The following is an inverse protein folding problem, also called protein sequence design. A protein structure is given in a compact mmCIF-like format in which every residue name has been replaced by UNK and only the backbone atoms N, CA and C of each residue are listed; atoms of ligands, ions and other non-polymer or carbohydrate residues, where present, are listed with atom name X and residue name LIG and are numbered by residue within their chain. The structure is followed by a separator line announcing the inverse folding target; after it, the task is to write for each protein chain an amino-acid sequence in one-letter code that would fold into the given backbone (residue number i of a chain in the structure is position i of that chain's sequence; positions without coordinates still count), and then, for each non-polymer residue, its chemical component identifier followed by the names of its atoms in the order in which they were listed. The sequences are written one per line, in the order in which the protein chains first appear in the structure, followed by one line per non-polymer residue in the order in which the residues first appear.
data_IF_368551812404
#
_entry.id   IF_368551812404
#
_cell.length_a   1.000
_cell.length_b   1.000
_cell.length_c   1.000
_cell.angle_alpha   90.00
_cell.angle_beta   90.00
_cell.angle_gamma   90.00
#
_symmetry.space_group_name_H-M   'P 1'
#
loop_
_entity.id
_entity.type
_entity.pdbx_description
1 polymer ?
#
# COMPACT_ATOMS: atom_id res chain seq x y z
N UNK A 1 2.27 8.71 -20.54
CA UNK A 1 1.33 7.59 -21.07
C UNK A 1 2.52 6.45 -20.06
N UNK A 2 1.32 5.55 -19.77
CA UNK A 2 1.88 3.95 -19.57
C UNK A 2 2.32 3.41 -20.99
N UNK A 3 3.48 2.69 -21.31
CA UNK A 3 3.83 1.77 -22.04
C UNK A 3 3.31 0.82 -21.60
N UNK A 4 2.93 -0.41 -22.02
CA UNK A 4 2.70 -1.88 -22.44
C UNK A 4 1.91 -2.06 -20.68
N UNK A 5 0.93 -1.86 -20.30
CA UNK A 5 -0.04 -2.13 -19.55
C UNK A 5 -1.28 -3.08 -20.31
N UNK A 6 -1.68 -4.23 -19.19
CA UNK A 6 -2.31 -5.02 -19.63
C UNK A 6 -3.55 -4.56 -18.67
N UNK A 7 -5.25 -4.50 -19.28
CA UNK A 7 -6.21 -4.24 -18.96
C UNK A 7 -7.21 -5.05 -19.27
N UNK A 8 -8.16 -4.89 -18.62
CA UNK A 8 -9.38 -6.00 -18.70
C UNK A 8 -10.19 -4.99 -19.81
N UNK A 9 -11.41 -5.71 -20.31
CA UNK A 9 -12.66 -4.97 -21.35
C UNK A 9 -13.21 -3.85 -20.63
N UNK A 10 -13.83 -4.20 -19.40
CA UNK A 10 -13.95 -2.91 -18.44
C UNK A 10 -13.86 -1.76 -18.22
N UNK A 11 -12.11 -1.92 -18.18
CA UNK A 11 -11.21 -1.05 -17.57
C UNK A 11 -10.82 -0.25 -18.90
N UNK A 12 -10.58 -0.90 -19.77
CA UNK A 12 -10.54 -0.48 -20.86
C UNK A 12 -11.86 1.03 -21.77
N UNK A 13 -12.59 0.28 -21.15
CA UNK A 13 -14.22 0.77 -21.49
C UNK A 13 -14.24 2.26 -20.22
N UNK A 14 -13.93 1.86 -19.35
CA UNK A 14 -14.17 3.13 -18.32
C UNK A 14 -13.11 4.33 -18.73
N UNK A 15 -11.82 3.99 -19.58
CA UNK A 15 -10.48 5.02 -19.20
C UNK A 15 -10.63 5.82 -20.66
N UNK A 16 -11.54 4.95 -21.79
CA UNK A 16 -12.18 5.62 -22.80
C UNK A 16 -12.58 7.00 -22.50
N UNK A 17 -14.09 6.19 -21.53
CA UNK A 17 -15.37 6.91 -20.92
C UNK A 17 -14.53 8.74 -20.13
N UNK A 18 -13.21 8.06 -19.57
CA UNK A 18 -12.92 9.46 -19.56
C UNK A 18 -11.96 10.10 -19.91
N UNK A 19 -11.82 9.34 -21.40
CA UNK A 19 -11.01 10.84 -22.22
C UNK A 19 -9.67 10.43 -22.60
N UNK A 20 -9.57 8.80 -22.15
CA UNK A 20 -8.37 7.96 -22.39
C UNK A 20 -7.90 7.70 -23.51
N UNK A 21 -6.87 8.27 -24.42
CA UNK A 21 -6.41 7.84 -25.91
C UNK A 21 -5.67 6.36 -25.64
N UNK A 22 -6.22 5.29 -26.42
CA UNK A 22 -5.58 4.10 -25.85
C UNK A 22 -5.02 3.49 -27.78
N UNK A 23 -3.80 2.52 -27.80
CA UNK A 23 -3.34 2.10 -28.60
C UNK A 23 -3.31 0.67 -27.81
N UNK A 24 -4.14 -0.27 -28.76
CA UNK A 24 -4.15 -2.19 -28.59
C UNK A 24 -2.93 -2.08 -29.42
N UNK A 25 -1.78 -2.76 -28.85
CA UNK A 25 -0.86 -3.90 -29.12
C UNK A 25 -0.94 -5.07 -29.86
N UNK A 26 -1.87 -5.75 -28.33
CA UNK A 26 -1.99 -7.01 -28.87
C UNK A 26 -3.92 -7.22 -28.06
N UNK A 27 -4.45 -7.76 -28.31
CA UNK A 27 -5.71 -8.17 -27.82
C UNK A 27 -6.09 -9.89 -27.73
N UNK A 28 -6.53 -10.05 -26.72
CA UNK A 28 -7.25 -11.97 -25.67
C UNK A 28 -8.58 -11.35 -26.06
N UNK A 29 -9.39 -12.10 -26.82
CA UNK A 29 -10.51 -12.10 -26.72
C UNK A 29 -11.22 -13.48 -26.12
N UNK A 30 -11.62 -13.74 -25.27
CA UNK A 30 -12.26 -14.62 -24.47
C UNK A 30 -13.26 -15.40 -25.50
N UNK A 31 -13.62 -17.19 -25.56
CA UNK A 31 -14.30 -17.51 -26.32
C UNK A 31 -15.57 -17.39 -25.11
N UNK A 32 -16.94 -17.49 -25.22
CA UNK A 32 -18.15 -17.06 -24.98
C UNK A 32 -18.42 -18.51 -25.46
N UNK A 33 -18.70 -19.58 -24.17
CA UNK A 33 -19.49 -20.88 -23.70
C UNK A 33 -20.80 -20.93 -24.00
N UNK A 34 -21.28 -21.80 -25.20
CA UNK A 34 -22.91 -21.45 -25.44
C UNK A 34 -23.28 -23.28 -24.75
N UNK A 35 -24.45 -23.78 -24.48
CA UNK A 35 -24.92 -24.50 -24.36
C UNK A 35 -25.65 -25.17 -25.51
N UNK A 36 -26.42 -26.38 -25.80
CA UNK A 36 -26.85 -26.66 -26.69
C UNK A 36 -28.01 -26.19 -27.36
N UNK A 37 -28.25 -25.11 -26.81
CA UNK A 37 -29.81 -24.52 -27.58
C UNK A 37 -28.83 -22.79 -27.80
N UNK A 38 -27.59 -22.76 -27.94
CA UNK A 38 -27.25 -22.01 -28.38
C UNK A 38 -27.00 -20.59 -27.07
N UNK A 39 -27.37 -20.82 -26.26
CA UNK A 39 -27.48 -19.87 -24.94
C UNK A 39 -25.89 -19.76 -24.38
N UNK A 40 -25.74 -18.26 -23.64
CA UNK A 40 -24.26 -18.15 -22.98
C UNK A 40 -24.48 -18.85 -21.89
N UNK A 41 -23.79 -19.63 -21.83
CA UNK A 41 -23.33 -20.33 -20.55
C UNK A 41 -22.54 -19.98 -19.64
N UNK A 42 -22.96 -19.88 -18.25
CA UNK A 42 -22.85 -18.92 -17.08
C UNK A 42 -22.31 -19.64 -15.79
N UNK A 43 -21.25 -20.57 -15.95
CA UNK A 43 -20.97 -21.90 -15.59
C UNK A 43 -20.79 -21.72 -13.67
N UNK A 44 -20.71 -20.61 -13.65
CA UNK A 44 -21.28 -20.06 -11.84
C UNK A 44 -22.47 -19.87 -11.25
N UNK A 45 -22.86 -19.44 -12.27
CA UNK A 45 -24.44 -18.19 -12.04
C UNK A 45 -25.36 -19.45 -11.49
N UNK A 46 -25.89 -20.22 -11.67
CA UNK A 46 -26.68 -20.89 -10.40
C UNK A 46 -26.20 -21.21 -9.22
N UNK A 47 -24.82 -22.21 -9.04
CA UNK A 47 -24.16 -22.02 -7.39
C UNK A 47 -24.25 -20.80 -7.12
N UNK A 48 -23.56 -19.67 -7.69
CA UNK A 48 -23.83 -17.90 -6.91
C UNK A 48 -24.95 -18.09 -6.28
N UNK A 49 -26.03 -18.01 -7.11
CA UNK A 49 -27.21 -17.61 -7.07
C UNK A 49 -27.84 -18.64 -5.79
N UNK A 50 -27.89 -19.78 -6.13
CA UNK A 50 -28.17 -20.67 -4.84
C UNK A 50 -27.85 -20.38 -3.27
N UNK A 51 -26.10 -20.18 -3.03
CA UNK A 51 -25.97 -19.97 -1.82
C UNK A 51 -26.46 -18.43 -1.63
N UNK A 52 -26.42 -17.30 -2.31
CA UNK A 52 -27.55 -16.29 -2.41
C UNK A 52 -28.23 -16.69 -1.74
N UNK A 53 -29.51 -17.16 -1.89
CA UNK A 53 -30.35 -17.54 -2.03
C UNK A 53 -30.74 -17.68 -0.05
N UNK A 54 -30.11 -19.06 -0.61
CA UNK A 54 -30.18 -19.62 1.00
C UNK A 54 -29.74 -19.17 2.50
N UNK A 55 -28.47 -18.15 1.96
CA UNK A 55 -27.82 -17.42 2.90
C UNK A 55 -28.70 -16.23 3.23
N UNK A 56 -29.69 -15.95 2.50
CA UNK A 56 -31.06 -14.82 2.47
C UNK A 56 -32.20 -16.08 3.38
N UNK A 57 -32.23 -16.59 3.14
CA UNK A 57 -33.12 -17.46 4.20
C UNK A 57 -32.45 -17.43 5.39
N UNK A 58 -31.54 -17.87 5.70
CA UNK A 58 -31.02 -18.76 6.99
C UNK A 58 -31.42 -16.96 7.55
N UNK A 59 -30.44 -15.58 7.11
CA UNK A 59 -30.77 -14.29 7.85
C UNK A 59 -31.65 -14.19 8.40
N UNK A 60 -32.82 -14.64 7.49
CA UNK A 60 -34.48 -14.17 7.51
C UNK A 60 -35.12 -15.47 8.48
N UNK A 61 -34.83 -16.72 8.65
CA UNK A 61 -35.47 -17.91 10.12
C UNK A 61 -34.48 -17.65 10.87
N UNK A 62 -32.97 -17.76 10.66
CA UNK A 62 -32.05 -17.85 12.12
C UNK A 62 -31.35 -16.54 12.41
N UNK A 63 -31.30 -15.90 11.62
CA UNK A 63 -30.71 -14.14 12.00
C UNK A 63 -29.32 -14.19 11.01
N UNK A 64 -28.82 -13.10 10.92
CA UNK A 64 -27.68 -13.10 10.91
C UNK A 64 -26.12 -12.84 11.79
N UNK A 65 -25.00 -13.04 11.17
CA UNK A 65 -23.92 -13.15 12.10
C UNK A 65 -24.34 -14.76 12.99
N UNK A 66 -25.28 -15.48 12.84
CA UNK A 66 -24.92 -16.65 13.02
C UNK A 66 -24.00 -17.75 12.36
N UNK A 67 -23.68 -18.73 13.07
CA UNK A 67 -22.34 -19.54 12.15
C UNK A 67 -22.94 -20.38 10.97
N UNK A 68 -24.39 -20.50 10.41
CA UNK A 68 -24.86 -20.82 9.25
C UNK A 68 -24.74 -19.26 8.46
N UNK A 69 -25.53 -18.26 8.61
CA UNK A 69 -24.81 -16.92 7.86
C UNK A 69 -23.16 -17.38 7.56
N UNK A 70 -22.95 -17.28 8.78
CA UNK A 70 -21.12 -16.68 8.41
C UNK A 70 -20.48 -18.37 7.14
N UNK A 71 -21.10 -19.38 7.15
CA UNK A 71 -20.67 -20.79 6.65
C UNK A 71 -20.59 -20.28 4.90
N UNK A 72 -22.38 -19.84 4.86
CA UNK A 72 -22.90 -19.60 3.40
C UNK A 72 -22.21 -18.25 2.99
N UNK A 73 -22.17 -16.41 3.76
CA UNK A 73 -20.92 -15.72 3.44
C UNK A 73 -19.45 -15.95 2.81
N UNK A 74 -18.52 -17.06 3.91
CA UNK A 74 -17.76 -17.95 3.09
C UNK A 74 -17.46 -18.92 1.90
N UNK A 75 -18.35 -19.24 2.19
CA UNK A 75 -19.04 -20.02 0.64
C UNK A 75 -18.58 -19.10 -0.65
N UNK A 76 -19.82 -18.28 -0.58
CA UNK A 76 -20.16 -17.07 -1.67
C UNK A 76 -18.14 -16.33 -2.04
N UNK A 77 -17.72 -15.79 -0.63
CA UNK A 77 -16.80 -14.96 -0.61
C UNK A 77 -15.48 -15.69 -1.57
N UNK A 78 -15.38 -17.14 -1.27
CA UNK A 78 -13.59 -18.12 -1.43
C UNK A 78 -14.13 -18.42 -2.88
N UNK A 79 -15.48 -18.93 -3.20
CA UNK A 79 -16.03 -18.69 -4.85
C UNK A 79 -14.86 -17.51 -5.32
N UNK A 80 -14.90 -16.27 -5.15
CA UNK A 80 -13.88 -15.81 -6.02
C UNK A 80 -12.55 -15.72 -5.61
N UNK A 81 -11.80 -16.17 -4.72
CA UNK A 81 -10.67 -16.62 -4.15
C UNK A 81 -9.91 -18.00 -5.20
N UNK A 82 -11.00 -18.41 -5.16
CA UNK A 82 -10.60 -20.30 -5.53
C UNK A 82 -10.74 -19.78 -7.06
N UNK A 83 -11.42 -18.60 -7.73
CA UNK A 83 -11.14 -19.05 -9.70
C UNK A 83 -9.32 -18.00 -9.65
N UNK A 84 -8.76 -17.24 -8.48
CA UNK A 84 -7.56 -16.59 -8.68
C UNK A 84 -6.47 -17.19 -8.05
N UNK A 85 -6.84 -19.12 -7.91
CA UNK A 85 -5.92 -19.97 -6.79
C UNK A 85 -5.25 -20.58 -7.94
N UNK A 86 -3.43 -20.14 -7.69
CA UNK A 86 -2.63 -20.70 -8.55
C UNK A 86 -2.32 -19.84 -9.98
N UNK A 87 -3.12 -19.02 -10.15
CA UNK A 87 -2.87 -17.81 -10.61
C UNK A 87 -0.88 -17.33 -10.80
N UNK A 88 -0.89 -16.99 -9.69
CA UNK A 88 0.51 -17.08 -9.26
C UNK A 88 0.77 -18.20 -8.21
N UNK A 89 2.21 -18.58 -8.30
CA UNK A 89 2.60 -19.52 -7.44
C UNK A 89 2.74 -19.10 -6.38
N UNK A 90 2.17 -19.84 -5.24
CA UNK A 90 2.10 -19.58 -4.03
C UNK A 90 2.33 -20.81 -3.35
N UNK A 91 2.95 -20.83 -1.60
CA UNK A 91 3.22 -21.87 -0.68
C UNK A 91 3.08 -21.41 0.45
N UNK A 92 2.37 -22.40 0.81
CA UNK A 92 2.06 -23.02 2.41
C UNK A 92 3.07 -23.73 2.88
N UNK A 93 3.01 -23.44 4.42
CA UNK A 93 3.58 -24.47 5.19
C UNK A 93 2.22 -25.25 5.23
N UNK A 94 3.06 -27.03 5.27
CA UNK A 94 2.10 -27.99 5.36
C UNK A 94 2.76 -28.36 7.18
N UNK A 95 2.22 -27.92 8.35
CA UNK A 95 2.22 -28.71 9.80
C UNK A 95 2.54 -29.86 9.92
N UNK A 96 1.43 -30.93 8.83
CA UNK A 96 1.66 -32.16 9.00
C UNK A 96 3.24 -33.40 8.75
N UNK A 97 3.71 -31.97 7.40
CA UNK A 97 4.70 -32.74 6.46
C UNK A 97 5.94 -31.87 6.69
N UNK A 98 5.86 -30.89 7.66
CA UNK A 98 6.73 -30.02 8.08
C UNK A 98 7.66 -29.29 6.83
N UNK A 99 7.09 -28.94 5.79
CA UNK A 99 7.37 -27.84 4.54
C UNK A 99 6.89 -27.30 4.11
N UNK A 100 6.84 -26.43 3.15
CA UNK A 100 6.17 -25.36 2.06
C UNK A 100 6.06 -26.50 1.57
N UNK A 101 4.72 -26.45 0.81
CA UNK A 101 3.90 -27.08 -0.45
C UNK A 101 3.48 -26.43 -1.13
N UNK A 102 3.75 -26.12 -2.37
CA UNK A 102 2.80 -24.79 -3.24
C UNK A 102 1.36 -25.43 -3.35
N UNK A 103 0.62 -24.26 -2.83
CA UNK A 103 -1.06 -24.41 -3.60
C UNK A 103 -1.16 -24.40 -4.72
N UNK A 104 -1.46 -25.94 -5.13
CA UNK A 104 -2.40 -25.97 -6.46
C UNK A 104 -3.76 -25.63 -6.72
N UNK A 105 -4.00 -25.58 -8.23
CA UNK A 105 -4.61 -25.01 -8.66
C UNK A 105 -6.32 -25.71 -7.96
N UNK A 106 -7.47 -24.50 -8.00
CA UNK A 106 -8.47 -25.27 -7.67
C UNK A 106 -9.15 -25.93 -8.77
N UNK A 107 -10.57 -26.30 -8.98
CA UNK A 107 -11.53 -27.40 -10.28
C UNK A 107 -11.80 -26.22 -11.10
N UNK A 108 -11.98 -24.99 -10.20
CA UNK A 108 -12.78 -23.51 -10.76
C UNK A 108 -11.79 -22.47 -10.89
N UNK A 109 -10.24 -22.98 -11.04
CA UNK A 109 -9.71 -21.65 -11.36
C UNK A 109 -9.37 -21.30 -12.89
N UNK A 110 -9.75 -20.12 -12.63
CA UNK A 110 -10.10 -19.08 -14.40
C UNK A 110 -9.37 -17.94 -13.99
N UNK A 111 -8.63 -17.50 -14.54
CA UNK A 111 -7.89 -15.97 -14.52
C UNK A 111 -8.69 -14.78 -14.98
N UNK A 112 -9.96 -15.64 -15.94
CA UNK A 112 -10.50 -14.27 -16.75
C UNK A 112 -11.60 -14.08 -15.73
N UNK A 113 -12.14 -14.98 -15.23
CA UNK A 113 -13.11 -14.47 -13.93
C UNK A 113 -12.73 -14.25 -13.35
N UNK A 114 -11.32 -14.28 -12.51
CA UNK A 114 -10.80 -13.64 -11.43
C UNK A 114 -10.50 -12.06 -12.36
N UNK A 115 -10.21 -11.74 -13.15
CA UNK A 115 -9.62 -10.62 -13.49
C UNK A 115 -11.07 -9.63 -13.73
N UNK A 116 -11.83 -9.92 -14.54
CA UNK A 116 -13.06 -9.56 -14.78
C UNK A 116 -13.90 -9.28 -13.57
N UNK A 117 -13.77 -10.24 -12.60
CA UNK A 117 -14.56 -9.57 -11.23
C UNK A 117 -13.51 -8.44 -10.59
N UNK A 118 -12.44 -8.76 -10.38
CA UNK A 118 -11.36 -7.09 -9.44
C UNK A 118 -11.52 -6.23 -10.36
N UNK A 119 -11.68 -6.40 -12.25
CA UNK A 119 -12.02 -5.06 -13.00
C UNK A 119 -13.32 -4.64 -12.59
N UNK A 120 -14.28 -5.08 -12.76
CA UNK A 120 -15.77 -5.01 -12.35
C UNK A 120 -15.46 -3.90 -11.33
N UNK A 121 -15.19 -4.45 -10.26
CA UNK A 121 -15.31 -3.80 -8.97
C UNK A 121 -14.70 -2.14 -9.02
N UNK A 122 -13.07 -2.61 -9.60
CA UNK A 122 -12.25 -1.31 -9.46
C UNK A 122 -12.67 -0.04 -10.19
N UNK A 123 -13.45 -1.16 -11.86
CA UNK A 123 -14.34 0.21 -12.36
C UNK A 123 -15.56 1.09 -11.83
N UNK A 124 -16.43 0.19 -10.86
CA UNK A 124 -17.60 0.85 -10.26
C UNK A 124 -16.82 1.60 -9.17
N UNK A 125 -15.43 1.46 -8.62
CA UNK A 125 -14.91 2.66 -7.47
C UNK A 125 -14.44 3.69 -8.56
N UNK A 126 -13.89 3.67 -9.24
CA UNK A 126 -13.14 4.91 -9.98
C UNK A 126 -14.21 5.77 -10.80
N UNK A 127 -15.06 5.10 -10.77
CA UNK A 127 -16.10 5.57 -11.60
C UNK A 127 -17.34 6.31 -10.50
N UNK A 128 -17.41 5.85 -9.53
CA UNK A 128 -17.72 6.72 -8.20
C UNK A 128 -17.26 7.79 -7.68
N UNK A 129 -15.83 7.45 -7.72
CA UNK A 129 -15.02 8.57 -7.02
C UNK A 129 -14.73 10.30 -8.37
N UNK A 130 -14.83 9.76 -9.32
CA UNK A 130 -14.85 10.50 -10.42
C UNK A 130 -15.98 11.37 -10.32
N UNK A 131 -16.81 10.65 -10.78
CA UNK A 131 -18.81 11.09 -10.63
C UNK A 131 -18.67 11.91 -9.38
N UNK A 132 -18.56 11.31 -7.96
CA UNK A 132 -18.65 12.33 -6.64
C UNK A 132 -17.71 13.24 -6.94
N UNK A 133 -16.52 13.76 -7.67
CA UNK A 133 -15.66 14.44 -7.68
C UNK A 133 -16.09 15.73 -8.60
N UNK A 134 -17.22 15.31 -9.29
CA UNK A 134 -17.37 16.39 -10.62
C UNK A 134 -18.60 17.12 -9.47
N UNK A 135 -18.97 16.42 -8.59
CA UNK A 135 -20.51 17.11 -7.34
C UNK A 135 -19.86 17.52 -6.42
N UNK A 136 -18.06 18.28 -6.27
CA UNK A 136 -17.91 18.72 -5.09
C UNK A 136 -17.66 17.83 -3.89
N UNK A 137 -18.21 16.45 -4.00
CA UNK A 137 -17.79 15.74 -2.57
C UNK A 137 -16.33 14.80 -2.83
N UNK A 138 -15.62 14.56 -1.76
CA UNK A 138 -14.38 14.17 -1.36
C UNK A 138 -14.15 12.88 -1.45
N UNK A 139 -13.74 11.81 -1.77
CA UNK A 139 -13.31 10.41 -1.39
C UNK A 139 -12.16 10.46 -0.59
N UNK A 140 -12.33 10.35 0.70
CA UNK A 140 -11.34 9.92 1.41
C UNK A 140 -10.25 8.79 1.90
N UNK A 141 -10.82 7.41 1.37
CA UNK A 141 -10.20 6.43 1.63
C UNK A 141 -10.99 5.33 0.56
N UNK A 142 -10.75 4.51 -0.44
CA UNK A 142 -11.36 3.56 -0.94
C UNK A 142 -10.51 2.49 -0.62
N UNK A 143 -10.98 1.19 -0.08
CA UNK A 143 -10.98 -0.23 -0.34
C UNK A 143 -10.94 -1.15 -1.12
N UNK A 144 -11.32 -2.43 -0.40
CA UNK A 144 -11.18 -3.32 -1.99
C UNK A 144 -12.66 -3.58 -2.61
N UNK A 145 -13.70 -3.12 -2.44
CA UNK A 145 -15.34 -3.10 -2.33
C UNK A 145 -15.72 -1.78 -2.12
N UNK A 146 -15.33 -0.71 -1.33
CA UNK A 146 -16.18 0.33 -1.06
C UNK A 146 -14.88 1.69 -0.56
N UNK A 147 -15.74 2.73 -0.03
CA UNK A 147 -15.11 4.08 -0.07
C UNK A 147 -16.21 4.99 1.36
N UNK A 148 -15.29 5.29 1.66
CA UNK A 148 -15.57 6.81 2.35
C UNK A 148 -15.98 7.57 2.08
N UNK A 149 -16.95 9.00 2.36
CA UNK A 149 -16.99 9.84 1.21
C UNK A 149 -17.82 10.70 2.31
N UNK A 150 -17.84 12.24 2.00
CA UNK A 150 -18.85 13.10 2.62
C UNK A 150 -20.17 13.29 1.44
N UNK A 151 -20.39 12.73 0.45
CA UNK A 151 -21.66 12.81 -0.08
C UNK A 151 -22.80 11.74 0.53
N UNK A 152 -23.65 12.43 0.53
CA UNK A 152 -24.81 11.94 0.91
C UNK A 152 -25.21 10.34 0.49
N UNK A 153 -25.99 9.47 1.70
CA UNK A 153 -26.35 8.57 0.98
C UNK A 153 -27.16 8.28 -0.44
N UNK A 154 -28.00 8.92 -0.48
CA UNK A 154 -29.02 9.09 -1.65
C UNK A 154 -28.19 9.85 -2.99
N UNK A 155 -26.65 10.67 -2.75
CA UNK A 155 -26.07 11.16 -4.13
C UNK A 155 -25.57 9.77 -4.55
N UNK A 156 -25.12 8.98 -3.39
CA UNK A 156 -24.17 7.54 -3.80
C UNK A 156 -25.17 6.87 -4.54
N UNK A 157 -26.31 6.18 -4.31
CA UNK A 157 -27.28 5.57 -4.90
C UNK A 157 -27.68 5.88 -6.33
N UNK A 158 -27.54 7.19 -6.71
CA UNK A 158 -28.02 7.69 -7.74
C UNK A 158 -26.79 7.85 -8.88
N UNK A 159 -25.16 6.91 -8.58
CA UNK A 159 -24.23 7.34 -9.08
C UNK A 159 -24.70 6.33 -10.46
N UNK A 160 -24.28 6.99 -11.80
CA UNK A 160 -24.79 5.82 -13.20
C UNK A 160 -23.64 5.25 -13.27
N UNK A 161 -22.13 5.83 -12.82
CA UNK A 161 -21.05 4.83 -12.65
C UNK A 161 -20.85 4.55 -14.41
N UNK A 162 -20.65 5.90 -14.91
CA UNK A 162 -20.60 5.27 -16.48
C UNK A 162 -21.31 4.13 -17.72
N UNK A 163 -22.60 3.67 -16.57
CA UNK A 163 -23.12 2.67 -17.14
C UNK A 163 -23.06 1.39 -16.49
N UNK A 164 -22.04 1.25 -15.66
CA UNK A 164 -21.38 -0.18 -14.49
C UNK A 164 -22.77 -0.30 -13.57
N UNK A 165 -23.46 1.19 -13.22
CA UNK A 165 -24.56 1.06 -12.10
C UNK A 165 -25.69 0.19 -12.58
N UNK A 166 -25.79 -0.15 -13.68
CA UNK A 166 -26.98 -0.90 -14.85
C UNK A 166 -27.02 -1.96 -14.29
N UNK A 167 -25.45 -2.38 -15.63
CA UNK A 167 -24.80 -3.61 -14.99
C UNK A 167 -25.24 -4.64 -13.81
N UNK A 168 -24.08 -3.70 -12.87
CA UNK A 168 -24.61 -4.78 -11.65
C UNK A 168 -26.02 -4.58 -11.14
N UNK A 169 -26.48 -3.75 -11.39
CA UNK A 169 -28.00 -4.23 -10.62
C UNK A 169 -29.10 -5.06 -11.25
N UNK A 170 -28.39 -4.93 -12.59
CA UNK A 170 -29.37 -6.48 -13.44
C UNK A 170 -28.50 -7.93 -13.41
N UNK A 171 -27.24 -7.89 -12.55
CA UNK A 171 -26.90 -8.73 -12.00
C UNK A 171 -27.13 -9.16 -10.83
N UNK A 172 -27.54 -8.51 -9.93
CA UNK A 172 -28.56 -8.34 -8.84
C UNK A 172 -29.25 -9.01 -8.31
N UNK A 173 -30.31 -8.60 -9.47
CA UNK A 173 -31.52 -8.60 -9.74
C UNK A 173 -32.23 -10.68 -10.45
N UNK A 174 -31.18 -10.36 -10.72
CA UNK A 174 -30.31 -12.25 -11.23
C UNK A 174 -30.06 -12.83 -10.19
N UNK A 175 -29.58 -12.24 -9.17
CA UNK A 175 -28.65 -13.41 -8.40
C UNK A 175 -29.93 -13.50 -6.78
N UNK A 176 -30.89 -12.55 -6.75
CA UNK A 176 -31.74 -12.05 -5.90
C UNK A 176 -33.02 -12.73 -6.27
N UNK A 177 -33.52 -13.25 -7.31
CA UNK A 177 -34.89 -13.60 -7.54
C UNK A 177 -35.94 -12.40 -7.64
N UNK A 178 -35.15 -10.51 -8.14
CA UNK A 178 -35.97 -9.72 -8.55
C UNK A 178 -36.28 -9.07 -6.83
N UNK A 179 -35.26 -9.70 -5.97
CA UNK A 179 -35.93 -8.71 -4.64
C UNK A 179 -35.46 -7.50 -4.12
N UNK A 180 -33.88 -7.43 -5.01
CA UNK A 180 -32.66 -6.13 -4.89
C UNK A 180 -31.84 -5.68 -5.95
N UNK A 181 -31.82 -4.32 -6.29
CA UNK A 181 -30.91 -4.08 -7.34
C UNK A 181 -30.07 -3.16 -6.59
N UNK A 182 -29.82 -3.74 -5.48
CA UNK A 182 -28.71 -2.57 -4.57
C UNK A 182 -26.92 -3.01 -4.89
N UNK A 183 -26.58 -2.33 -5.68
CA UNK A 183 -25.25 -2.69 -5.62
C UNK A 183 -24.07 -1.72 -4.33
N UNK A 184 -24.96 -0.76 -3.55
CA UNK A 184 -24.04 -0.16 -2.17
C UNK A 184 -25.09 -0.53 -1.32
N UNK A 185 -24.06 -0.67 -0.12
CA UNK A 185 -24.52 -0.95 1.22
C UNK A 185 -24.17 0.03 2.22
N UNK A 186 -25.13 1.12 3.07
CA UNK A 186 -24.62 2.08 3.68
C UNK A 186 -24.22 0.88 5.23
N UNK A 187 -22.47 1.17 5.58
CA UNK A 187 -22.34 0.26 6.56
C UNK A 187 -21.76 1.43 7.78
N UNK A 188 -21.61 2.58 7.74
CA UNK A 188 -21.46 3.21 9.00
C UNK A 188 -21.66 4.75 8.23
N UNK A 189 -22.01 5.36 9.26
CA UNK A 189 -22.15 7.11 9.09
C UNK A 189 -21.82 7.51 10.34
N UNK A 190 -20.81 8.84 10.28
CA UNK A 190 -20.05 9.31 11.05
C UNK A 190 -19.65 10.85 10.89
N UNK A 191 -19.93 11.94 12.22
CA UNK A 191 -19.95 13.08 11.90
C UNK A 191 -18.27 13.63 11.98
N UNK A 192 -17.38 12.70 12.20
CA UNK A 192 -15.76 13.00 11.95
C UNK A 192 -15.01 11.89 12.11
N UNK A 193 -14.22 12.05 11.09
CA UNK A 193 -13.23 11.24 10.59
C UNK A 193 -11.63 11.71 10.87
N UNK A 194 -10.78 10.12 11.15
CA UNK A 194 -9.42 10.43 11.18
C UNK A 194 -9.07 9.04 10.50
N UNK A 195 -8.36 10.08 8.89
CA UNK A 195 -8.11 8.71 7.89
C UNK A 195 -6.83 9.01 7.78
N UNK A 196 -5.93 7.82 8.60
CA UNK A 196 -4.12 7.98 8.60
C UNK A 196 -3.73 7.35 7.40
N UNK A 197 -4.55 5.69 7.19
CA UNK A 197 -4.30 4.58 5.87
C UNK A 197 -5.60 4.02 5.21
N UNK A 198 -5.46 3.66 3.74
CA UNK A 198 -6.40 3.01 3.18
C UNK A 198 -7.58 2.11 4.37
N UNK A 199 -7.20 1.54 5.16
CA UNK A 199 -8.06 0.76 6.16
C UNK A 199 -7.34 1.53 7.98
N UNK A 200 -6.72 2.50 8.18
CA UNK A 200 -6.95 3.04 9.26
C UNK A 200 -7.79 4.10 10.14
N UNK A 201 -8.87 4.11 9.63
CA UNK A 201 -9.58 5.49 9.91
C UNK A 201 -10.68 5.09 11.01
N UNK A 202 -10.88 6.30 11.88
CA UNK A 202 -11.24 6.07 13.17
C UNK A 202 -11.99 7.06 13.54
N UNK A 203 -13.50 7.34 14.12
CA UNK A 203 -14.09 8.14 14.44
C UNK A 203 -13.52 8.69 15.97
N UNK A 204 -13.37 10.15 16.43
CA UNK A 204 -13.60 10.51 17.48
C UNK A 204 -14.51 11.25 18.39
N UNK A 205 -15.78 10.61 17.60
CA UNK A 205 -17.20 11.11 18.25
C UNK A 205 -17.45 10.10 19.01
N UNK A 206 -18.12 10.16 20.00
CA UNK A 206 -18.73 9.01 20.97
C UNK A 206 -19.45 7.96 20.61
N UNK A 207 -20.31 8.26 19.62
CA UNK A 207 -21.30 7.38 18.41
C UNK A 207 -20.69 7.01 17.92
N UNK A 208 -18.88 7.94 17.21
CA UNK A 208 -18.35 6.97 15.65
C UNK A 208 -18.13 5.70 16.25
N UNK A 209 -17.42 5.42 14.83
CA UNK A 209 -16.87 3.87 14.68
C UNK A 209 -15.64 3.86 14.03
N UNK A 210 -14.77 2.86 14.52
CA UNK A 210 -13.39 2.77 13.86
C UNK A 210 -14.03 1.80 12.82
N UNK A 211 -14.03 2.75 11.51
CA UNK A 211 -14.25 1.99 10.27
C UNK A 211 -13.18 1.06 9.72
N UNK A 212 -12.50 0.14 10.01
CA UNK A 212 -11.90 -0.94 9.11
C UNK A 212 -10.31 -0.49 10.51
N UNK A 213 -10.34 -1.66 11.22
CA UNK A 213 -8.89 -2.21 11.14
C UNK A 213 -8.54 -2.40 10.44
N UNK A 214 -7.50 -1.60 10.47
CA UNK A 214 -6.31 -1.22 9.06
C UNK A 214 -5.05 -2.92 9.19
N UNK A 215 -5.71 -3.40 10.01
CA UNK A 215 -5.43 -4.82 10.80
C UNK A 215 -5.32 -6.21 10.08
N UNK A 216 -4.86 -6.21 9.41
CA UNK A 216 -4.79 -8.05 9.15
C UNK A 216 -4.74 -8.35 10.47
N UNK A 217 -4.75 -8.02 11.51
CA UNK A 217 -4.38 -8.10 13.00
C UNK A 217 -6.06 -9.04 13.42
N UNK A 218 -7.10 -8.51 13.37
CA UNK A 218 -8.13 -8.63 14.23
C UNK A 218 -8.59 -7.70 14.87
N UNK A 219 -7.78 -6.62 15.85
CA UNK A 219 -8.29 -5.75 16.40
C UNK A 219 -9.01 -4.61 15.97
N UNK A 220 -9.69 -4.19 16.64
CA UNK A 220 -11.00 -3.32 16.27
C UNK A 220 -11.13 -2.68 17.92
N UNK A 221 -10.83 -1.15 18.12
CA UNK A 221 -11.36 -0.98 19.64
C UNK A 221 -12.93 -0.66 19.17
N UNK A 222 -13.32 -1.24 20.32
CA UNK A 222 -15.01 -1.14 19.94
C UNK A 222 -15.79 -0.27 20.41
N UNK A 223 -15.14 0.24 21.94
CA UNK A 223 -15.44 1.57 22.92
C UNK A 223 -14.77 2.91 22.74
N UNK A 224 -15.17 3.61 23.04
CA UNK A 224 -15.30 5.20 22.74
C UNK A 224 -13.81 5.26 23.30
N UNK A 225 -13.94 4.97 24.48
CA UNK A 225 -12.19 5.01 25.48
C UNK A 225 -11.21 3.95 24.57
N UNK A 226 -11.70 2.67 23.99
CA UNK A 226 -10.72 1.94 23.41
C UNK A 226 -10.17 2.94 22.44
N UNK A 227 -11.10 3.67 21.79
CA UNK A 227 -10.38 4.19 20.52
C UNK A 227 -9.76 5.62 20.63
N UNK A 228 -10.08 6.02 21.69
CA UNK A 228 -9.10 7.60 22.01
C UNK A 228 -7.70 6.84 22.43
N UNK A 229 -7.80 6.01 23.58
CA UNK A 229 -6.75 5.35 24.04
C UNK A 229 -5.65 4.99 22.78
N UNK A 230 -6.10 3.86 21.94
CA UNK A 230 -5.78 3.44 20.45
C UNK A 230 -5.21 5.01 20.09
N UNK A 231 -5.93 6.10 19.41
CA UNK A 231 -5.38 7.36 19.00
C UNK A 231 -4.36 7.90 20.01
N UNK A 232 -4.51 7.74 20.95
CA UNK A 232 -3.42 8.64 21.58
C UNK A 232 -2.19 8.22 21.13
N UNK A 233 -1.79 6.45 21.62
CA UNK A 233 -0.71 5.69 21.35
C UNK A 233 -0.42 5.71 19.97
N UNK A 234 -0.94 6.21 19.21
CA UNK A 234 -0.85 6.38 17.55
C UNK A 234 0.12 7.93 17.69
N UNK A 235 -0.96 8.47 18.02
CA UNK A 235 -0.14 10.31 17.79
C UNK A 235 0.75 10.37 18.61
N UNK A 236 0.81 9.67 20.00
CA UNK A 236 1.70 10.31 20.67
C UNK A 236 4.01 9.85 20.16
N UNK A 237 3.34 8.60 19.26
CA UNK A 237 4.29 8.06 19.02
C UNK A 237 5.42 7.08 20.02
N UNK A 238 4.49 7.10 21.01
CA UNK A 238 5.36 6.23 22.37
C UNK A 238 5.61 5.01 22.50
N UNK A 239 6.23 4.58 20.86
CA UNK A 239 6.56 3.39 20.73
C UNK A 239 5.95 2.46 19.90
N UNK A 240 6.46 1.11 19.64
CA UNK A 240 5.50 0.29 18.29
C UNK A 240 3.82 -0.24 19.10
N UNK A 241 3.38 0.04 18.35
CA UNK A 241 1.32 -0.10 18.80
C UNK A 241 1.65 -1.54 17.82
N UNK A 242 0.93 -2.36 18.98
CA UNK A 242 0.95 -3.78 18.76
C UNK A 242 -0.09 -4.66 20.09
N UNK A 243 -0.90 -5.28 19.06
CA UNK A 243 -1.94 -6.03 19.44
C UNK A 243 -1.71 -7.24 20.01
N UNK A 244 -2.30 -8.27 20.46
CA UNK A 244 -2.56 -9.54 20.73
C UNK A 244 -3.84 -10.04 20.41
N UNK A 245 -3.78 -10.85 19.50
CA UNK A 245 -4.84 -11.78 18.90
C UNK A 245 -5.13 -13.14 18.78
N UNK A 246 -6.16 -13.59 19.12
CA UNK A 246 -5.84 -15.65 19.08
C UNK A 246 -6.33 -15.55 17.38
N UNK A 247 -5.03 -16.94 17.12
CA UNK A 247 -5.25 -17.53 15.78
C UNK A 247 -5.54 -19.01 16.06
N UNK A 248 -6.51 -19.20 15.91
CA UNK A 248 -7.24 -20.52 15.59
C UNK A 248 -6.95 -21.38 14.83
N UNK A 249 -6.28 -22.53 14.83
CA UNK A 249 -5.94 -24.07 14.20
C UNK A 249 -6.86 -24.06 13.21
N UNK A 250 -6.61 -24.19 11.64
CA UNK A 250 -7.35 -24.01 10.69
C UNK A 250 -7.93 -24.86 10.10
N UNK A 251 -9.05 -25.00 9.18
CA UNK A 251 -10.28 -25.58 9.91
C UNK A 251 -9.21 -27.24 8.27
N UNK A 252 -7.92 -26.83 7.37
CA UNK A 252 -7.31 -27.72 6.93
C UNK A 252 -6.67 -28.16 7.51
N UNK A 253 -6.34 -27.90 8.40
CA UNK A 253 -5.52 -28.72 9.93
C UNK A 253 -6.25 -29.51 10.21
N UNK A 254 -7.52 -29.33 11.18
CA UNK A 254 -8.48 -29.92 11.73
C UNK A 254 -8.76 -30.91 11.06
N UNK A 255 -9.24 -31.11 9.71
CA UNK A 255 -9.36 -31.86 9.03
C UNK A 255 -8.54 -32.91 8.50
N UNK A 256 -7.01 -32.85 8.59
CA UNK A 256 -6.26 -33.52 8.21
C UNK A 256 -6.32 -34.70 9.82
N UNK A 257 -6.28 -34.02 10.65
CA UNK A 257 -6.04 -34.46 11.96
C UNK A 257 -7.16 -35.43 12.92
N UNK A 258 -8.25 -34.51 11.85
CA UNK A 258 -9.82 -35.92 12.24
C UNK A 258 -9.74 -36.14 13.78
N UNK A 259 -9.11 -34.88 14.46
CA UNK A 259 -9.15 -35.02 15.77
C UNK A 259 -9.84 -33.92 15.72
N UNK A 260 -11.39 -33.13 16.91
CA UNK A 260 -11.65 -32.15 16.81
C UNK A 260 -11.39 -31.38 18.22
N UNK A 261 -10.33 -32.27 18.91
CA UNK A 261 -9.43 -31.61 20.08
C UNK A 261 -8.08 -31.37 19.73
N UNK A 262 -7.87 -31.10 18.21
CA UNK A 262 -6.45 -30.33 18.27
C UNK A 262 -7.10 -28.70 17.99
N UNK A 263 -8.10 -28.75 18.24
CA UNK A 263 -8.68 -27.08 17.87
C UNK A 263 -7.65 -26.36 18.98
N UNK A 264 -6.90 -25.55 18.88
CA UNK A 264 -6.27 -24.96 19.92
C UNK A 264 -6.50 -23.32 19.16
N UNK A 265 -6.01 -22.22 19.83
CA UNK A 265 -6.22 -20.94 19.76
C UNK A 265 -4.81 -20.34 20.36
N UNK A 266 -3.69 -20.05 19.52
CA UNK A 266 -2.59 -19.47 19.79
C UNK A 266 -2.63 -17.81 20.11
N UNK A 267 -2.25 -16.79 21.04
CA UNK A 267 -2.10 -15.62 20.90
C UNK A 267 -0.50 -14.82 20.33
N UNK A 268 -0.70 -14.33 19.65
CA UNK A 268 -0.08 -13.80 18.66
C UNK A 268 -0.44 -12.57 18.49
N UNK A 269 1.12 -11.81 19.24
CA UNK A 269 1.19 -10.20 18.88
C UNK A 269 1.77 -9.92 17.71
N UNK A 270 0.77 -8.93 17.04
CA UNK A 270 1.13 -7.96 15.96
C UNK A 270 1.71 -6.69 16.04
N UNK A 271 2.19 -6.80 15.48
CA UNK A 271 2.60 -4.67 15.02
C UNK A 271 1.89 -4.37 14.43
N UNK A 272 0.97 -3.12 14.77
CA UNK A 272 0.37 -2.06 14.22
C UNK A 272 0.73 -1.15 13.33
N UNK A 273 0.64 -0.82 12.63
CA UNK A 273 1.31 1.00 11.67
C UNK A 273 0.01 1.16 10.95
N UNK A 274 0.04 2.86 11.86
CA UNK A 274 -0.98 3.87 11.55
C UNK A 274 0.02 4.80 10.92
N UNK A 275 1.37 4.59 9.87
CA UNK A 275 1.47 5.36 9.11
C UNK A 275 0.68 5.83 7.36
N UNK A 276 0.83 6.53 6.95
CA UNK A 276 0.42 6.53 5.99
C UNK A 276 1.10 5.48 4.70
N UNK A 277 -0.33 5.11 3.81
CA UNK A 277 0.75 3.49 3.18
C UNK A 277 1.42 3.77 1.96
N UNK A 278 1.37 4.76 1.51
CA UNK A 278 1.95 5.69 0.19
C UNK A 278 1.47 4.91 -1.13
N UNK A 279 0.28 4.75 -0.79
CA UNK A 279 -0.28 3.95 -2.25
C UNK A 279 -0.83 4.61 -3.44
N UNK A 280 -0.47 6.11 -2.70
CA UNK A 280 -1.14 7.55 -3.56
C UNK A 280 -0.33 8.41 -3.42
N UNK A 281 0.30 9.49 -4.57
CA UNK A 281 1.29 10.47 -4.11
C UNK A 281 0.83 11.46 -3.13
N UNK A 282 1.05 11.99 -2.11
CA UNK A 282 0.41 12.89 -0.88
C UNK A 282 0.88 14.36 -2.16
N UNK A 283 -0.10 15.30 -2.47
CA UNK A 283 0.25 16.40 -2.98
C UNK A 283 0.61 17.85 -2.58
N UNK A 284 1.93 18.02 -2.34
CA UNK A 284 2.70 19.18 -1.65
C UNK A 284 1.99 20.35 -1.67
N UNK A 285 1.07 20.45 -2.69
CA UNK A 285 0.85 22.16 -2.80
C UNK A 285 -0.70 22.33 -2.15
N UNK A 286 -1.46 21.61 -1.34
CA UNK A 286 -2.06 20.93 -0.88
C UNK A 286 -2.37 20.79 0.92
N UNK A 287 -0.82 20.78 1.74
CA UNK A 287 -0.58 20.51 2.70
C UNK A 287 -0.85 21.40 3.65
N UNK A 288 -1.43 21.31 5.12
CA UNK A 288 -2.06 22.09 5.68
C UNK A 288 -1.87 21.37 6.96
N UNK A 289 -1.74 22.02 8.08
CA UNK A 289 -1.71 21.16 9.51
C UNK A 289 -2.72 21.39 9.78
N UNK A 290 -3.58 20.81 10.51
CA UNK A 290 -4.70 20.30 11.39
C UNK A 290 -4.07 20.04 12.78
N UNK A 291 -5.07 20.24 14.05
CA UNK A 291 -4.98 19.88 15.34
C UNK A 291 -5.64 19.72 15.62
N UNK A 292 -6.44 17.60 15.86
CA UNK A 292 -7.23 17.54 16.50
C UNK A 292 -6.67 17.12 18.21
N UNK A 293 -7.62 17.52 18.93
CA UNK A 293 -7.69 17.71 20.30
C UNK A 293 -8.69 15.63 21.16
N UNK A 294 -7.64 14.77 21.51
CA UNK A 294 -7.88 13.80 21.98
C UNK A 294 -7.30 13.76 23.64
N UNK A 295 -8.44 13.55 24.47
CA UNK A 295 -7.65 13.57 26.74
C UNK A 295 -6.93 14.52 26.31
N UNK A 296 -7.77 15.91 25.95
CA UNK A 296 -7.05 17.37 26.07
C UNK A 296 -5.88 17.22 25.66
N UNK A 297 -5.00 16.62 25.12
CA UNK A 297 -4.20 16.37 23.87
C UNK A 297 -4.45 17.04 22.79
N UNK A 298 -3.64 18.79 22.36
CA UNK A 298 -3.45 18.77 21.25
C UNK A 298 -2.78 17.82 19.85
N UNK A 299 -2.52 17.32 19.19
CA UNK A 299 -1.90 16.65 18.34
C UNK A 299 -1.50 17.73 16.91
N UNK A 300 -0.59 17.84 16.81
CA UNK A 300 -0.13 18.51 14.97
C UNK A 300 -0.51 17.26 13.75
N UNK A 301 -0.90 17.32 12.75
CA UNK A 301 -1.00 16.08 11.97
C UNK A 301 -1.14 16.95 10.45
N UNK A 302 -0.34 16.34 9.75
CA UNK A 302 -0.20 17.16 8.04
C UNK A 302 -1.48 16.88 7.47
N UNK A 303 -2.21 17.11 7.10
CA UNK A 303 -3.53 17.13 6.39
C UNK A 303 -3.14 17.31 4.90
N UNK A 304 -3.52 16.87 3.85
CA UNK A 304 -2.98 17.06 2.16
C UNK A 304 -4.26 16.02 1.45
N UNK A 305 -3.92 16.35 0.18
CA UNK A 305 -4.97 15.65 -0.79
C UNK A 305 -3.69 14.47 -1.59
N UNK A 306 -4.53 14.05 -2.13
CA UNK A 306 -3.55 12.73 -2.64
C UNK A 306 -3.91 12.46 -4.04
N UNK A 307 -2.48 12.17 -4.89
CA UNK A 307 -3.00 11.80 -7.03
C UNK A 307 -2.01 10.74 -7.09
N UNK A 308 -2.68 10.00 -8.22
CA UNK A 308 -2.23 8.82 -8.47
C UNK A 308 -0.68 9.33 -8.90
N UNK A 309 0.42 7.75 -9.10
CA UNK A 309 1.60 8.10 -9.88
C UNK A 309 1.31 8.00 -10.51
N UNK A 310 2.42 8.70 -11.54
CA UNK A 310 2.62 8.82 -12.71
C UNK A 310 2.86 7.78 -13.80
N UNK A 311 4.51 6.48 -13.03
CA UNK A 311 4.84 5.33 -13.30
C UNK A 311 5.05 4.53 -12.22
N UNK A 312 4.86 3.38 -12.86
CA UNK A 312 5.03 2.60 -11.24
C UNK A 312 6.90 2.36 -10.92
N UNK A 313 7.93 3.15 -11.83
CA UNK A 313 9.14 4.07 -11.23
C UNK A 313 8.86 4.45 -10.08
N UNK A 314 8.28 5.75 -10.02
CA UNK A 314 7.61 6.70 -9.37
C UNK A 314 6.70 6.08 -8.51
N UNK A 315 6.47 5.27 -8.55
CA UNK A 315 5.71 4.38 -6.92
C UNK A 315 6.55 3.93 -6.41
N UNK A 316 7.73 3.02 -7.21
CA UNK A 316 8.49 2.05 -6.06
C UNK A 316 9.73 3.12 -5.39
N UNK A 317 9.84 4.06 -6.14
CA UNK A 317 10.94 5.23 -5.96
C UNK A 317 10.21 5.86 -4.37
N UNK A 318 9.56 6.03 -4.82
CA UNK A 318 8.34 6.97 -3.00
C UNK A 318 8.19 5.60 -1.81
N UNK A 319 7.50 4.52 -2.77
CA UNK A 319 7.83 3.70 -1.46
C UNK A 319 9.10 2.69 -1.06
N UNK A 320 10.32 3.15 -1.94
CA UNK A 320 11.43 2.38 -1.22
C UNK A 320 11.88 3.75 -0.01
N UNK A 321 11.80 4.84 -0.08
CA UNK A 321 12.26 5.91 0.59
C UNK A 321 10.83 5.79 2.19
N UNK A 322 9.93 5.33 1.52
CA UNK A 322 8.76 5.74 3.09
C UNK A 322 9.57 4.12 3.78
N UNK A 323 9.92 3.57 3.84
CA UNK A 323 10.28 2.32 4.11
C UNK A 323 11.58 2.99 5.24
N UNK A 324 12.05 3.63 4.55
CA UNK A 324 13.34 4.28 5.80
C UNK A 324 12.66 5.82 6.59
N UNK A 325 11.36 5.81 6.50
CA UNK A 325 10.61 7.07 7.15
C UNK A 325 10.06 6.74 8.57
N UNK A 326 9.91 6.70 10.07
CA UNK A 326 9.75 5.87 10.28
C UNK A 326 7.92 6.39 10.96
N UNK A 327 7.95 7.77 11.13
CA UNK A 327 6.34 7.97 10.91
C UNK A 327 6.36 9.58 9.96
N UNK A 328 5.18 9.16 9.24
CA UNK A 328 4.81 10.47 8.26
C UNK A 328 3.61 10.91 8.84
N UNK A 329 3.49 11.89 9.59
CA UNK A 329 2.44 12.51 10.33
C UNK A 329 2.42 14.46 10.01
N UNK A 330 3.79 14.75 10.78
CA UNK A 330 3.80 16.46 10.56
C UNK A 330 4.42 16.79 9.45
N UNK A 331 4.04 18.03 8.98
CA UNK A 331 4.63 18.27 7.99
C UNK A 331 6.01 18.52 7.88
N UNK A 332 6.41 18.42 8.62
CA UNK A 332 8.14 18.32 8.85
C UNK A 332 8.34 17.38 9.14
N UNK A 333 7.95 16.05 9.04
CA UNK A 333 8.21 14.24 8.64
C UNK A 333 7.95 14.54 7.41
N UNK A 334 6.93 14.94 6.54
CA UNK A 334 6.52 15.11 5.36
C UNK A 334 7.73 15.95 4.96
N UNK A 335 8.22 17.12 5.23
CA UNK A 335 9.39 18.24 4.17
C UNK A 335 10.81 16.68 4.50
N UNK A 336 11.36 16.23 5.29
CA UNK A 336 12.17 15.15 5.64
C UNK A 336 12.04 14.28 4.62
N UNK A 337 10.89 13.43 4.28
CA UNK A 337 10.62 12.48 3.11
C UNK A 337 10.90 12.97 1.93
N UNK A 338 10.06 14.03 1.41
CA UNK A 338 10.60 14.90 0.61
C UNK A 338 11.92 15.01 -0.05
N UNK A 339 12.49 15.76 0.80
CA UNK A 339 13.80 15.87 0.91
C UNK A 339 14.80 14.84 0.41
N UNK A 340 14.40 13.63 1.08
CA UNK A 340 15.04 12.06 1.00
C UNK A 340 14.86 11.78 -0.56
N UNK A 341 13.16 12.04 -1.24
CA UNK A 341 13.03 11.84 -2.83
C UNK A 341 13.78 12.83 -3.36
N UNK A 342 14.10 13.59 -3.86
CA UNK A 342 14.94 14.01 -4.19
C UNK A 342 16.82 13.92 -4.20
N UNK A 343 16.82 13.60 -2.93
CA UNK A 343 18.37 13.02 -2.94
C UNK A 343 18.73 12.14 -3.73
N UNK A 344 17.82 11.07 -3.77
CA UNK A 344 17.76 9.74 -4.43
C UNK A 344 18.11 9.70 -6.02
N UNK A 345 17.74 10.96 -6.52
CA UNK A 345 17.70 10.85 -7.79
C UNK A 345 19.10 11.07 -8.42
N UNK A 346 20.12 10.11 -8.57
CA UNK A 346 21.09 10.31 -9.73
C UNK A 346 20.84 10.78 -11.03
N UNK A 347 20.21 11.72 -11.15
CA UNK A 347 20.38 12.65 -12.46
C UNK A 347 20.54 14.05 -12.25
N UNK A 348 21.13 14.33 -13.08
CA UNK A 348 21.58 15.95 -13.61
C UNK A 348 20.96 17.49 -12.77
N UNK A 349 19.89 16.98 -12.27
CA UNK A 349 19.31 17.93 -11.24
C UNK A 349 19.29 17.97 -9.72
N UNK A 350 20.47 17.84 -9.27
CA UNK A 350 20.89 17.84 -7.91
C UNK A 350 20.60 19.21 -6.95
N UNK A 351 19.68 19.41 -6.65
CA UNK A 351 18.86 20.01 -6.00
C UNK A 351 19.32 19.59 -4.48
N UNK A 352 20.49 19.01 -3.83
CA UNK A 352 21.08 18.58 -2.32
C UNK A 352 20.49 19.77 -1.60
N UNK A 353 19.43 20.23 -0.87
CA UNK A 353 19.07 20.91 0.31
C UNK A 353 20.22 21.31 1.46
N UNK A 354 20.57 20.67 2.07
CA UNK A 354 22.21 20.35 2.55
C UNK A 354 23.17 20.39 1.73
N UNK A 355 23.65 21.85 1.59
CA UNK A 355 24.91 22.21 1.19
C UNK A 355 26.18 21.82 1.92
N UNK A 356 26.12 21.25 2.83
CA UNK A 356 27.18 20.06 4.36
C UNK A 356 26.91 19.09 3.91
N UNK A 357 26.07 18.39 3.62
CA UNK A 357 26.37 16.73 3.58
C UNK A 357 26.55 16.96 2.21
N UNK A 358 26.37 17.95 1.26
CA UNK A 358 27.07 17.79 -0.17
C UNK A 358 28.62 17.80 -0.31
N UNK A 359 28.72 18.84 0.64
CA UNK A 359 30.53 18.80 0.53
C UNK A 359 31.32 18.01 1.18
N UNK A 360 30.64 16.78 2.34
CA UNK A 360 31.00 16.32 2.92
C UNK A 360 30.94 15.08 2.16
N UNK A 361 30.10 14.79 1.41
CA UNK A 361 30.44 13.92 -0.22
C UNK A 361 31.36 13.94 -1.11
N UNK A 362 31.31 15.16 -1.33
CA UNK A 362 32.65 15.44 -2.36
C UNK A 362 34.49 14.69 -1.72
N UNK A 363 34.33 14.75 -0.01
CA UNK A 363 35.39 14.79 0.44
C UNK A 363 35.80 13.28 0.25
N UNK A 364 34.48 13.08 0.96
CA UNK A 364 34.15 11.24 1.40
C UNK A 364 34.50 10.39 -0.23
N UNK A 365 33.73 10.90 -1.36
CA UNK A 365 34.09 10.00 -2.82
C UNK A 365 35.79 10.31 -3.22
N UNK A 366 36.16 10.99 -2.77
CA UNK A 366 37.79 11.29 -3.30
C UNK A 366 38.63 10.56 -2.43
N UNK A 367 38.21 10.34 -0.90
CA UNK A 367 38.82 9.42 0.10
C UNK A 367 38.72 8.22 -0.15
N UNK A 368 37.21 7.61 -1.02
CA UNK A 368 36.83 6.42 -1.34
C UNK A 368 37.42 6.23 -2.31
N UNK A 369 37.78 6.74 -3.37
CA UNK A 369 38.03 6.79 -4.16
C UNK A 369 39.54 6.12 -4.76
N UNK A 370 40.39 7.11 -3.73
CA UNK A 370 41.81 6.76 -3.28
C UNK A 370 41.95 5.49 -2.41
N UNK A 371 41.38 4.59 -1.76
CA UNK A 371 41.03 3.50 -0.68
C UNK A 371 40.71 2.45 -2.03
N UNK A 372 40.43 2.56 -2.69
CA UNK A 372 39.46 1.58 -3.46
C UNK A 372 40.75 1.39 -5.32
N UNK A 373 41.89 2.26 -5.06
CA UNK A 373 42.67 2.49 -5.91
C UNK A 373 42.50 3.18 -7.49
N UNK A 374 41.25 3.97 -7.00
CA UNK A 374 41.16 4.34 -8.86
C UNK A 374 42.18 5.86 -8.89
N UNK A 375 42.45 6.37 -8.04
CA UNK A 375 43.22 7.07 -8.26
C UNK A 375 44.01 7.65 -7.11
N UNK A 376 45.24 7.94 -7.10
CA UNK A 376 46.61 7.99 -5.75
C UNK A 376 45.83 9.91 -5.08
N UNK A 377 46.58 9.62 -4.15
CA UNK A 377 46.86 10.92 -3.32
C UNK A 377 48.31 11.41 -2.94
N UNK A 378 49.26 11.91 -3.65
CA UNK A 378 50.66 11.38 -3.35
C UNK A 378 51.15 11.92 -1.78
N UNK A 379 50.72 12.89 -1.38
CA UNK A 379 50.81 12.89 0.01
C UNK A 379 50.60 11.60 0.70
N UNK A 380 49.47 11.07 0.64
CA UNK A 380 48.92 10.29 1.56
C UNK A 380 49.99 8.88 1.22
N UNK A 381 50.38 8.84 0.34
CA UNK A 381 50.96 7.88 -0.26
C UNK A 381 52.50 7.87 -0.12
N UNK A 382 53.32 8.96 -0.55
CA UNK A 382 54.86 8.94 -0.14
C UNK A 382 54.86 9.28 1.06
N UNK A 383 54.27 9.45 2.54
CA UNK A 383 54.27 10.01 3.68
C UNK A 383 53.90 8.90 4.89
N UNK A 384 54.46 7.95 5.42
CA UNK A 384 54.25 7.24 6.67
C UNK A 384 53.50 7.94 7.45
N UNK A 385 52.28 8.27 7.39
CA UNK A 385 51.79 8.83 8.48
C UNK A 385 50.48 7.96 9.21
N UNK A 386 50.38 7.95 10.74
CA UNK A 386 49.41 7.67 11.11
C UNK A 386 48.15 7.78 10.76
N UNK A 387 46.99 7.38 10.88
CA UNK A 387 45.67 7.21 10.89
C UNK A 387 45.08 8.66 11.41
N UNK A 388 45.56 9.05 12.63
CA UNK A 388 44.96 10.28 12.91
C UNK A 388 45.33 11.29 12.14
N UNK A 389 47.16 11.92 11.71
CA UNK A 389 48.04 12.50 11.02
C UNK A 389 47.13 12.44 9.72
N UNK A 390 46.45 11.32 8.79
CA UNK A 390 45.84 11.14 7.58
C UNK A 390 44.39 12.14 8.32
N UNK A 391 43.82 11.79 9.19
CA UNK A 391 42.42 12.37 9.19
C UNK A 391 42.61 14.08 9.57
N UNK A 392 43.76 14.25 10.33
CA UNK A 392 43.78 15.74 10.34
C UNK A 392 44.24 16.71 9.26
N UNK A 393 44.82 16.03 8.19
CA UNK A 393 45.04 15.97 6.98
C UNK A 393 43.99 15.93 6.07
N UNK A 394 42.95 15.25 5.82
CA UNK A 394 41.66 15.48 5.31
C UNK A 394 41.41 16.46 5.86
N UNK A 395 41.16 16.61 7.54
CA UNK A 395 40.06 17.87 7.40
C UNK A 395 40.52 19.18 6.86
N UNK A 396 41.33 19.64 6.41
CA UNK A 396 41.94 20.74 6.27
C UNK A 396 41.39 20.91 4.77
N UNK A 397 40.95 20.11 3.85
CA UNK A 397 40.36 20.26 2.99
C UNK A 397 38.96 20.27 2.96
N UNK A 398 38.31 19.54 3.89
CA UNK A 398 36.62 19.37 4.33
C UNK A 398 36.07 20.54 4.56
N UNK A 399 35.45 21.00 3.27
CA UNK A 399 34.12 21.80 3.07
C UNK A 399 33.01 22.26 3.78
N UNK A 400 32.91 20.80 4.39
CA UNK A 400 31.64 20.94 5.93
C UNK A 400 31.61 20.86 6.99
N UNK A 401 31.11 21.12 7.74
CA UNK A 401 30.65 21.18 9.44
C UNK A 401 30.89 20.36 9.86
N UNK A 402 30.93 19.31 9.16
CA UNK A 402 31.16 17.58 9.21
C UNK A 402 32.56 17.21 9.60
N UNK A 403 32.93 16.90 11.03
CA UNK A 403 34.27 16.35 10.71
C UNK A 403 34.64 14.75 10.10
N UNK A 404 35.03 14.66 9.39
CA UNK A 404 36.13 13.36 8.72
C UNK A 404 35.93 12.42 10.21
N UNK A 405 36.24 11.22 10.21
CA UNK A 405 36.32 10.35 11.20
C UNK A 405 37.02 9.40 10.83
N UNK A 406 37.48 8.39 12.02
CA UNK A 406 38.22 7.53 11.85
C UNK A 406 37.17 6.14 11.40
N UNK A 407 35.59 6.10 11.67
CA UNK A 407 34.62 5.56 11.20
C UNK A 407 34.19 5.69 9.59
N UNK A 408 34.98 6.95 9.08
CA UNK A 408 34.45 7.36 8.32
C UNK A 408 35.98 6.92 7.13
N UNK A 409 36.83 7.03 7.50
CA UNK A 409 38.27 6.34 6.62
C UNK A 409 38.19 4.72 6.62
N UNK A 410 37.55 4.32 7.74
CA UNK A 410 37.45 2.78 7.18
C UNK A 410 36.31 2.46 6.36
N UNK A 411 34.87 3.25 6.60
CA UNK A 411 33.92 2.73 5.67
C UNK A 411 34.00 3.05 4.53
N UNK A 412 35.34 4.30 3.80
CA UNK A 412 35.89 4.33 2.55
C UNK A 412 36.24 3.16 1.58
N UNK A 413 37.03 2.51 2.75
CA UNK A 413 37.53 0.85 2.43
C UNK A 413 36.23 -0.35 1.68
N UNK A 414 35.47 -0.19 2.56
CA UNK A 414 33.97 -0.94 2.30
C UNK A 414 32.96 -0.61 1.44
N UNK A 415 33.66 0.60 0.69
CA UNK A 415 32.24 1.63 0.06
C UNK A 415 31.28 0.64 -1.25
N UNK A 416 32.15 -0.15 -1.63
CA UNK A 416 31.01 -1.38 -2.51
C UNK A 416 29.61 -1.35 -1.76
N UNK A 417 29.27 -1.07 -1.01
CA UNK A 417 27.77 -0.75 -0.50
C UNK A 417 27.45 0.56 -1.50
N UNK A 418 28.18 1.76 -1.42
CA UNK A 418 27.85 3.02 -1.49
C UNK A 418 27.65 3.16 -2.59
N UNK A 419 26.09 3.22 -3.28
CA UNK A 419 25.09 3.48 -4.31
C UNK A 419 25.84 4.97 -5.03
N UNK A 420 26.26 5.84 -4.65
CA UNK A 420 26.19 7.24 -4.63
C UNK A 420 27.52 7.44 -4.60
N UNK A 421 28.74 7.42 -5.66
CA UNK A 421 29.47 8.14 -6.30
C UNK A 421 29.03 9.97 -6.79
N UNK A 422 30.01 10.86 -6.47
CA UNK A 422 29.26 11.66 -7.41
C UNK A 422 30.33 11.59 -8.37
N UNK A 423 30.36 12.54 -9.69
CA UNK A 423 30.63 12.29 -11.01
C UNK A 423 31.90 13.07 -10.39
N UNK A 424 33.23 13.20 -11.60
CA UNK A 424 34.30 13.88 -11.41
C UNK A 424 34.44 14.98 -11.75
N UNK A 425 33.31 15.52 -12.34
CA UNK A 425 33.10 16.93 -12.45
C UNK A 425 32.38 17.53 -11.34
N UNK A 426 31.81 16.67 -10.19
CA UNK A 426 30.99 17.46 -9.06
C UNK A 426 32.59 17.56 -8.42
N UNK A 427 33.20 16.41 -8.30
CA UNK A 427 34.61 16.99 -7.41
C UNK A 427 35.87 17.25 -7.93
N UNK A 428 35.55 17.47 -9.10
CA UNK A 428 36.93 17.98 -9.98
C UNK A 428 37.62 19.28 -8.62
N UNK A 429 37.12 20.68 -8.32
CA UNK A 429 37.52 21.57 -7.52
C UNK A 429 38.37 21.05 -6.46
N UNK A 430 37.68 19.96 -5.72
CA UNK A 430 38.15 19.29 -4.35
C UNK A 430 39.45 18.58 -4.67
N UNK A 431 39.46 17.37 -6.04
CA UNK A 431 40.35 16.26 -6.61
C UNK A 431 41.39 17.34 -6.75
N UNK A 432 41.22 18.51 -7.53
CA UNK A 432 42.74 19.39 -7.81
C UNK A 432 43.24 20.23 -6.19
N UNK A 433 42.35 20.50 -5.60
CA UNK A 433 42.82 21.29 -4.29
C UNK A 433 43.87 20.08 -3.34
N UNK A 434 43.01 18.91 -3.71
CA UNK A 434 44.08 17.61 -3.02
C UNK A 434 45.28 17.17 -3.92
N UNK A 435 45.55 17.33 -4.88
CA UNK A 435 46.14 16.75 -5.80
C UNK A 435 46.16 15.66 -6.11
N UNK A 436 45.16 14.89 -6.28
CA UNK A 436 44.64 13.74 -6.85
C UNK A 436 45.23 13.40 -8.58
N UNK A 437 45.61 12.59 -8.52
CA UNK A 437 46.38 11.96 -9.66
C UNK A 437 45.41 10.30 -10.22
N UNK A 438 44.90 10.81 -11.03
CA UNK A 438 43.96 9.19 -11.84
C UNK A 438 45.07 8.05 -11.79
N UNK A 439 45.24 7.36 -11.63
CA UNK A 439 45.59 6.34 -12.10
C UNK A 439 45.72 4.89 -13.13
#
# INVERSE_FOLDING_TARGET
GLDGVYASGPEIYLALRLGAEITAVRVYVGTVLVDDDLQISHSLYHTVKQLVVDRKCVQDTIGKGTIPDFLLKTAVTSLYGKTAQDVVEKSSWDAYKEIMQNIGGSRITSPVHACLTTAGVRCCLIAAMNQLNTLDYNCFSVTTDGFISDAPSEVVYRLNLFGFARLFQEARLKLTDNRSSDIWQLKHQQSDLLNITTRGNVSLAPDGVCAHNSYSTGYTPDSYEDRLAFMTKVLSRTGPLSCTTKKFTGFRDLAKNHDAKDFSATDITRSIRMDFDLKRLPDQQTFHTVYPVINETTYEIANFETRPYTSIEQYRKYKSIGKSCVVLRTENDWSVFFRKSYAKKGGSEHHIADHDAYAFRQLFTIIMGYRLRMWDIPYLSNNKLSVNQVLDWINKFNPSSRVFKKSDWKNARNAMRAAQMLTMQEVSDLFTKMQCIML
#
